data_IF_064833751410
#
_entry.id   IF_064833751410
#
_cell.length_a   1.000
_cell.length_b   1.000
_cell.length_c   1.000
_cell.angle_alpha   90.00
_cell.angle_beta   90.00
_cell.angle_gamma   90.00
#
_symmetry.space_group_name_H-M   'P 1'
#
loop_
_entity.id
_entity.type
_entity.pdbx_description
1 polymer ?
#
# COMPACT_ATOMS: atom_id res chain seq x y z
N UNK A 1 20.90 -1.78 29.36
CA UNK A 1 19.28 -2.37 28.83
C UNK A 1 19.70 -3.23 28.70
N UNK A 2 18.56 -3.96 28.84
CA UNK A 2 18.14 -6.26 28.41
C UNK A 2 17.37 -6.16 26.92
N UNK A 3 17.53 -6.93 26.28
CA UNK A 3 17.02 -6.91 25.06
C UNK A 3 15.36 -6.78 24.90
N UNK A 4 14.83 -7.25 26.38
CA UNK A 4 13.37 -7.36 26.38
C UNK A 4 13.00 -5.80 26.69
N UNK A 5 13.66 -4.95 27.65
CA UNK A 5 13.16 -3.91 27.78
C UNK A 5 13.27 -3.12 26.41
N UNK A 6 13.97 -2.96 25.75
CA UNK A 6 14.50 -2.25 24.48
C UNK A 6 13.55 -2.77 23.09
N UNK A 7 12.84 -4.24 23.85
CA UNK A 7 11.72 -4.22 22.50
C UNK A 7 10.15 -3.98 23.14
N UNK A 8 10.04 -3.57 24.78
CA UNK A 8 8.94 -3.07 24.95
C UNK A 8 8.66 -2.13 25.13
N UNK A 9 9.62 -1.38 25.33
CA UNK A 9 9.99 0.32 25.31
C UNK A 9 9.55 0.05 23.68
N UNK A 10 9.93 -0.34 22.53
CA UNK A 10 9.34 -0.03 21.44
C UNK A 10 8.40 -0.20 21.02
N UNK A 11 7.77 -1.31 21.93
CA UNK A 11 6.65 -1.90 21.29
C UNK A 11 5.51 -0.31 21.90
N UNK A 12 5.58 0.26 23.08
CA UNK A 12 4.98 1.11 23.56
C UNK A 12 4.68 2.15 22.77
N UNK A 13 6.42 2.79 22.10
CA UNK A 13 6.53 3.74 21.14
C UNK A 13 5.81 3.66 19.89
N UNK A 14 5.90 2.18 18.83
CA UNK A 14 4.42 2.41 18.33
C UNK A 14 3.12 2.39 18.44
N UNK A 15 2.93 2.15 20.06
CA UNK A 15 1.34 2.35 20.48
C UNK A 15 0.96 4.15 20.31
N UNK A 16 2.22 4.46 20.72
CA UNK A 16 2.12 6.11 21.29
C UNK A 16 2.41 6.97 19.75
N UNK A 17 3.15 6.80 19.28
CA UNK A 17 3.70 7.74 18.21
C UNK A 17 3.29 7.09 17.04
N UNK A 18 3.60 8.06 15.82
CA UNK A 18 3.39 7.53 14.71
C UNK A 18 4.91 7.44 13.87
N UNK A 19 5.67 6.20 13.93
CA UNK A 19 6.79 5.57 13.59
C UNK A 19 7.00 5.86 12.32
N UNK A 20 7.90 6.22 11.97
CA UNK A 20 8.32 6.50 10.42
C UNK A 20 7.50 6.57 9.60
N UNK A 21 6.34 7.81 10.10
CA UNK A 21 5.86 8.59 9.34
C UNK A 21 4.10 7.82 8.85
N UNK A 22 4.28 6.75 9.73
CA UNK A 22 2.83 5.86 9.93
C UNK A 22 2.14 6.29 10.67
N UNK A 23 1.44 7.39 11.21
CA UNK A 23 0.20 8.19 11.83
C UNK A 23 -0.59 7.76 11.00
N UNK A 24 -1.57 7.42 10.92
CA UNK A 24 -2.96 7.32 10.31
C UNK A 24 -3.74 7.91 10.84
N UNK A 25 -5.03 7.91 10.32
CA UNK A 25 -6.55 8.55 11.73
C UNK A 25 -6.60 6.50 11.85
N UNK A 26 -7.61 6.76 12.80
CA UNK A 26 -8.36 5.72 13.61
C UNK A 26 -9.01 4.59 12.37
N UNK A 27 -9.75 5.14 11.70
CA UNK A 27 -10.28 4.20 10.84
C UNK A 27 -9.39 3.56 9.20
N UNK A 28 -8.45 3.75 9.70
CA UNK A 28 -7.34 3.61 8.57
C UNK A 28 -7.53 1.83 8.24
N UNK A 29 -7.49 0.90 9.18
CA UNK A 29 -7.98 -0.26 8.62
C UNK A 29 -8.89 -1.15 8.48
N UNK A 30 -9.54 -0.33 8.79
CA UNK A 30 -11.26 -0.12 8.27
C UNK A 30 -11.70 0.11 6.60
N UNK A 31 -10.75 0.57 6.57
CA UNK A 31 -11.24 1.27 4.83
C UNK A 31 -10.11 0.25 4.00
N UNK A 32 -8.32 0.23 4.65
CA UNK A 32 -7.58 -0.64 3.57
C UNK A 32 -8.77 -2.03 3.78
N UNK A 33 -9.81 -2.73 4.93
CA UNK A 33 -10.13 -3.98 4.69
C UNK A 33 -11.22 -3.71 3.63
N UNK A 34 -12.37 -2.88 3.96
CA UNK A 34 -13.00 -2.27 2.66
C UNK A 34 -12.74 -2.24 1.47
N UNK A 35 -11.77 -1.90 1.06
CA UNK A 35 -10.81 -1.73 -0.19
C UNK A 35 -10.23 -2.93 -1.09
N UNK A 36 -9.34 -3.09 0.03
CA UNK A 36 -8.43 -4.57 0.22
C UNK A 36 -9.43 -5.57 -0.72
N UNK A 37 -10.27 -6.16 0.37
CA UNK A 37 -10.81 -7.37 0.03
C UNK A 37 -12.31 -7.37 -0.96
N UNK A 38 -12.11 -5.71 -1.04
CA UNK A 38 -13.52 -6.26 -2.44
C UNK A 38 -13.14 -7.13 -3.57
N UNK A 39 -14.20 -7.65 -3.47
CA UNK A 39 -15.67 -7.32 -3.86
C UNK A 39 -16.59 -7.92 -2.62
N UNK A 40 -15.38 -9.11 -1.88
CA UNK A 40 -16.48 -10.25 -0.80
C UNK A 40 -16.33 -9.50 1.05
N UNK A 41 -15.72 -8.35 0.94
CA UNK A 41 -15.35 -7.27 1.69
C UNK A 41 -17.12 -6.91 2.08
N UNK A 42 -17.90 -6.35 1.15
CA UNK A 42 -19.36 -5.81 0.84
C UNK A 42 -20.50 -7.34 1.25
N UNK A 43 -19.90 -8.29 0.86
CA UNK A 43 -20.70 -9.66 1.55
C UNK A 43 -20.94 -9.51 3.23
N UNK A 44 -19.17 -9.97 3.48
CA UNK A 44 -19.17 -9.95 4.92
C UNK A 44 -19.79 -8.58 5.82
N UNK A 45 -19.83 -7.72 5.70
CA UNK A 45 -20.65 -6.78 6.25
C UNK A 45 -22.35 -7.54 6.83
N UNK A 46 -22.98 -8.39 6.10
CA UNK A 46 -23.93 -9.00 6.70
C UNK A 46 -24.17 -9.91 7.71
N UNK A 47 -23.36 -10.27 8.24
CA UNK A 47 -22.67 -11.15 8.76
C UNK A 47 -22.04 -10.50 10.31
N UNK A 48 -21.20 -9.49 9.93
CA UNK A 48 -20.00 -9.26 10.83
C UNK A 48 -20.85 -7.90 11.95
N UNK A 49 -21.94 -7.25 11.13
CA UNK A 49 -22.98 -6.55 12.19
C UNK A 49 -23.94 -7.51 12.87
N UNK A 50 -24.35 -8.84 12.98
CA UNK A 50 -25.38 -9.25 13.49
C UNK A 50 -24.73 -9.68 14.64
N UNK A 51 -26.11 -9.35 15.77
CA UNK A 51 -25.69 -9.49 16.65
C UNK A 51 -25.24 -10.36 17.48
N UNK A 52 -25.95 -11.52 17.32
CA UNK A 52 -25.78 -12.94 17.67
C UNK A 52 -25.55 -14.32 16.34
N UNK A 53 -24.73 -15.07 16.29
CA UNK A 53 -24.53 -15.91 15.56
C UNK A 53 -24.87 -17.53 15.87
N UNK A 54 -25.55 -18.55 14.96
CA UNK A 54 -25.72 -19.29 14.96
C UNK A 54 -25.13 -20.47 15.26
N UNK A 55 -23.59 -20.59 15.53
CA UNK A 55 -22.15 -21.64 15.65
C UNK A 55 -21.15 -20.99 16.75
N UNK A 56 -20.80 -21.22 17.59
CA UNK A 56 -19.22 -21.34 18.76
C UNK A 56 -18.31 -20.65 17.49
N UNK A 57 -18.37 -21.18 16.69
CA UNK A 57 -17.21 -20.88 15.01
C UNK A 57 -17.35 -19.33 14.82
N UNK A 58 -19.05 -19.41 14.38
CA UNK A 58 -19.13 -18.12 13.71
C UNK A 58 -19.13 -17.07 14.90
N UNK A 59 -18.68 -17.46 15.73
CA UNK A 59 -18.66 -16.33 17.12
C UNK A 59 -17.50 -16.29 17.39
N UNK A 60 -16.77 -17.16 17.48
CA UNK A 60 -14.96 -16.81 17.75
C UNK A 60 -14.51 -15.74 16.43
N UNK A 61 -14.97 -16.43 15.03
CA UNK A 61 -14.45 -15.68 13.60
C UNK A 61 -14.77 -13.80 13.84
N UNK A 62 -16.31 -13.61 14.06
CA UNK A 62 -16.46 -12.20 14.91
C UNK A 62 -15.86 -11.55 15.94
N UNK A 63 -15.51 -12.56 16.61
CA UNK A 63 -14.32 -11.77 17.96
C UNK A 63 -12.93 -11.18 17.37
N UNK A 64 -12.41 -12.27 16.33
CA UNK A 64 -10.92 -12.48 16.21
C UNK A 64 -11.51 -11.05 14.97
N UNK A 65 -12.18 -10.64 14.25
CA UNK A 65 -12.54 -9.38 13.64
C UNK A 65 -12.11 -8.40 14.29
N UNK A 66 -13.03 -8.04 15.25
CA UNK A 66 -13.36 -7.01 16.19
C UNK A 66 -12.47 -6.98 17.10
N UNK A 67 -11.73 -7.81 17.86
CA UNK A 67 -10.22 -7.44 18.47
C UNK A 67 -9.59 -6.92 17.70
N UNK A 68 -8.79 -7.71 16.38
CA UNK A 68 -7.82 -7.41 15.68
C UNK A 68 -8.07 -5.84 14.66
N UNK A 69 -9.28 -5.85 14.62
CA UNK A 69 -9.80 -4.47 14.03
C UNK A 69 -9.42 -3.47 15.13
N UNK A 70 -10.27 -3.69 16.07
CA UNK A 70 -10.50 -2.60 17.10
C UNK A 70 -8.45 -2.35 17.62
N UNK A 71 -7.89 -3.37 17.81
CA UNK A 71 -6.47 -3.16 17.98
C UNK A 71 -5.78 -2.65 17.65
N UNK A 72 -5.20 -2.91 16.05
CA UNK A 72 -4.76 -2.15 15.09
C UNK A 72 -5.46 -0.74 14.93
N UNK A 73 -6.61 -0.42 15.44
CA UNK A 73 -7.10 0.91 14.86
C UNK A 73 -7.08 2.44 15.60
N UNK A 74 -6.61 1.25 17.36
CA UNK A 74 -6.01 2.28 18.25
C UNK A 74 -4.64 2.23 18.50
N UNK A 75 -3.72 1.76 18.07
CA UNK A 75 -2.36 1.72 17.80
C UNK A 75 -2.28 2.64 16.98
N UNK A 76 -1.26 3.69 17.35
CA UNK A 76 -0.73 5.52 16.16
C UNK A 76 -0.22 4.85 15.08
N UNK A 77 0.55 4.38 15.16
CA UNK A 77 1.63 3.30 13.86
C UNK A 77 0.59 2.81 13.07
N UNK A 78 -0.01 2.78 12.11
CA UNK A 78 -0.46 1.82 11.38
C UNK A 78 -0.12 1.36 10.18
N UNK A 79 0.18 -0.07 9.71
CA UNK A 79 1.05 -0.38 8.52
C UNK A 79 -0.39 -1.42 8.57
N UNK A 80 -0.62 -1.60 6.26
CA UNK A 80 -1.63 -2.53 6.20
C UNK A 80 -1.49 -3.60 6.18
N UNK A 81 -0.67 -4.53 6.50
CA UNK A 81 -0.52 -5.83 7.28
C UNK A 81 -1.20 -6.21 8.10
N UNK A 82 -1.28 -5.44 9.20
CA UNK A 82 -1.29 -5.19 10.54
C UNK A 82 -3.23 -5.83 11.03
N UNK A 83 -3.95 -5.85 9.64
CA UNK A 83 -4.65 -5.66 10.05
C UNK A 83 -5.08 -7.13 9.25
N UNK A 84 -4.51 -7.98 8.48
CA UNK A 84 -4.45 -9.18 7.65
C UNK A 84 -4.82 -10.10 8.28
N UNK A 85 -4.95 -10.31 9.59
CA UNK A 85 -5.91 -11.30 10.51
C UNK A 85 -7.28 -11.30 9.95
N UNK A 86 -7.70 -10.20 10.07
CA UNK A 86 -9.30 -9.80 9.74
C UNK A 86 -9.71 -10.79 8.11
N UNK A 87 -8.86 -11.12 7.52
CA UNK A 87 -9.05 -11.93 5.71
C UNK A 87 -10.01 -12.82 5.97
N UNK A 88 -9.68 -13.85 7.28
CA UNK A 88 -10.18 -14.70 7.79
C UNK A 88 -11.63 -14.77 7.85
N UNK A 89 -11.96 -13.68 8.77
CA UNK A 89 -13.53 -13.96 9.60
C UNK A 89 -14.36 -13.11 7.84
N UNK A 90 -13.54 -12.50 7.34
CA UNK A 90 -14.17 -11.58 5.77
C UNK A 90 -14.39 -13.14 4.89
N UNK A 91 -13.72 -13.62 4.30
CA UNK A 91 -13.85 -15.09 4.24
C UNK A 91 -14.83 -15.76 4.15
N UNK A 92 -14.46 -16.08 5.43
CA UNK A 92 -15.46 -16.78 6.45
C UNK A 92 -17.14 -16.30 6.06
N UNK A 93 -17.45 -15.01 6.71
CA UNK A 93 -18.85 -14.41 6.41
C UNK A 93 -19.18 -14.15 5.03
N UNK A 94 -18.35 -13.60 4.04
CA UNK A 94 -18.13 -13.84 2.96
C UNK A 94 -19.18 -14.89 1.79
N UNK A 95 -18.35 -16.32 2.12
CA UNK A 95 -18.43 -17.24 1.89
C UNK A 95 -20.15 -17.78 2.26
N UNK A 96 -20.30 -17.86 3.61
CA UNK A 96 -21.74 -17.62 4.10
C UNK A 96 -22.92 -17.17 3.29
N UNK A 97 -22.22 -16.08 3.15
CA UNK A 97 -23.46 -15.07 2.90
C UNK A 97 -23.72 -15.51 0.84
N UNK A 98 -22.78 -15.58 0.42
CA UNK A 98 -22.31 -16.48 -0.85
C UNK A 98 -23.26 -17.27 -0.97
N UNK A 99 -23.28 -18.31 0.03
CA UNK A 99 -24.32 -19.60 -0.01
C UNK A 99 -25.46 -18.96 0.18
N UNK A 100 -25.87 -18.59 1.18
CA UNK A 100 -27.21 -17.90 1.40
C UNK A 100 -27.55 -17.63 -0.08
N UNK A 101 -26.74 -16.28 -0.65
CA UNK A 101 -28.08 -16.10 -1.93
C UNK A 101 -27.81 -16.79 -3.40
N UNK A 102 -26.47 -18.24 -2.99
CA UNK A 102 -27.35 -18.94 -4.04
C UNK A 102 -28.41 -19.45 -4.07
N UNK A 103 -28.80 -20.34 -2.75
CA UNK A 103 -30.06 -20.83 -2.30
C UNK A 103 -31.52 -19.73 -1.87
N UNK A 104 -31.29 -18.59 -2.62
CA UNK A 104 -32.54 -18.02 -2.79
C UNK A 104 -32.75 -17.13 -1.47
N UNK A 105 -31.80 -17.88 -0.05
CA UNK A 105 -32.71 -17.91 1.26
C UNK A 105 -32.31 -16.15 1.67
N UNK A 106 -31.30 -15.20 1.03
CA UNK A 106 -30.78 -14.09 1.43
C UNK A 106 -30.97 -13.09 0.31
N UNK A 107 -32.34 -12.09 -0.02
CA UNK A 107 -32.11 -11.44 -0.88
C UNK A 107 -30.62 -9.88 -0.85
N UNK A 108 -30.38 -9.80 -1.98
CA UNK A 108 -29.62 -8.89 -2.20
C UNK A 108 -30.56 -7.34 -2.00
N UNK A 109 -30.11 -6.31 -1.20
CA UNK A 109 -30.62 -5.16 -1.05
C UNK A 109 -30.26 -4.14 -1.75
N UNK A 110 -30.26 -3.10 -2.06
CA UNK A 110 -30.53 -1.64 -2.99
C UNK A 110 -28.64 -1.10 -2.23
N UNK A 111 -28.73 -1.06 -0.82
CA UNK A 111 -27.62 -0.80 0.05
C UNK A 111 -26.37 -1.41 -0.63
N UNK A 112 -26.43 -2.53 -0.74
CA UNK A 112 -24.89 -3.08 -0.71
C UNK A 112 -25.19 -3.06 -2.40
N UNK A 113 -25.82 -2.89 -2.93
CA UNK A 113 -25.58 -2.58 -4.53
C UNK A 113 -24.65 -1.28 -4.58
N UNK A 114 -25.64 0.14 -3.62
CA UNK A 114 -24.66 1.35 -4.07
C UNK A 114 -23.36 1.06 -3.49
N UNK A 115 -23.32 0.42 -2.22
CA UNK A 115 -21.90 0.29 -1.93
C UNK A 115 -20.83 -0.43 -2.54
N UNK A 116 -21.04 -1.24 -3.43
CA UNK A 116 -20.44 -2.45 -4.05
C UNK A 116 -19.96 -1.23 -5.55
N UNK A 117 -21.08 -0.43 -5.84
CA UNK A 117 -20.44 0.21 -6.93
C UNK A 117 -19.98 1.54 -6.83
N UNK A 118 -19.84 2.01 -5.71
CA UNK A 118 -19.33 3.32 -5.11
C UNK A 118 -18.00 2.62 -4.99
N UNK A 119 -18.08 1.94 -3.97
CA UNK A 119 -16.37 0.74 -3.65
C UNK A 119 -15.61 0.82 -4.60
N UNK A 120 -16.34 -0.04 -5.34
CA UNK A 120 -15.64 -0.70 -7.08
C UNK A 120 -15.67 0.71 -8.01
N UNK A 121 -16.08 1.70 -7.96
CA UNK A 121 -16.01 2.60 -9.17
C UNK A 121 -14.52 3.84 -8.57
N UNK A 122 -14.62 3.58 -7.31
CA UNK A 122 -13.36 4.09 -6.71
C UNK A 122 -12.10 3.45 -6.64
N UNK A 123 -11.91 2.35 -7.15
CA UNK A 123 -11.16 1.65 -7.07
C UNK A 123 -10.38 1.75 -8.37
N UNK A 124 -11.52 1.56 -9.12
CA UNK A 124 -11.11 1.64 -10.76
C UNK A 124 -10.75 3.08 -11.29
N UNK A 125 -11.29 4.22 -10.00
CA UNK A 125 -10.42 5.43 -10.38
C UNK A 125 -9.31 5.61 -9.92
N UNK A 126 -9.06 4.95 -8.74
CA UNK A 126 -7.59 4.96 -8.09
C UNK A 126 -6.94 4.57 -9.56
N UNK A 127 -7.03 3.11 -10.00
CA UNK A 127 -6.80 2.27 -11.28
C UNK A 127 -5.97 3.33 -12.34
N UNK A 128 -7.17 3.98 -12.82
CA UNK A 128 -6.60 5.11 -14.06
C UNK A 128 -6.17 5.77 -13.10
N UNK A 129 -6.49 6.66 -12.12
CA UNK A 129 -5.59 7.53 -12.36
C UNK A 129 -3.93 7.63 -11.67
N UNK A 130 -3.46 6.49 -11.61
CA UNK A 130 -1.90 6.51 -10.65
C UNK A 130 -1.23 6.10 -12.16
N UNK A 131 -1.55 5.26 -13.29
CA UNK A 131 -1.08 5.77 -14.28
C UNK A 131 -1.02 6.96 -15.22
N UNK A 132 -2.12 7.68 -14.92
CA UNK A 132 -1.76 8.29 -15.86
C UNK A 132 -1.24 9.77 -14.88
N UNK A 133 -0.89 9.70 -13.57
CA UNK A 133 0.12 10.56 -12.96
C UNK A 133 0.91 9.97 -13.51
N UNK A 134 1.36 8.92 -13.42
CA UNK A 134 3.15 8.50 -14.04
C UNK A 134 3.63 8.81 -15.47
N UNK A 135 2.01 8.66 -16.17
CA UNK A 135 2.19 9.35 -18.29
C UNK A 135 2.50 11.04 -17.89
N UNK A 136 1.67 12.07 -16.78
CA UNK A 136 1.71 13.14 -16.83
C UNK A 136 2.13 13.69 -16.06
N UNK A 137 3.75 13.91 -15.30
CA UNK A 137 4.17 13.56 -13.91
C UNK A 137 4.24 15.85 -14.45
N UNK A 138 4.68 16.23 -15.48
CA UNK A 138 5.09 17.49 -15.60
C UNK A 138 3.28 17.73 -14.81
N UNK A 139 2.18 17.64 -15.17
CA UNK A 139 0.94 17.98 -14.88
C UNK A 139 0.64 17.81 -13.54
N UNK A 140 1.31 17.10 -12.55
CA UNK A 140 1.02 17.26 -11.36
C UNK A 140 2.03 17.96 -10.41
N UNK A 141 3.40 17.99 -10.87
CA UNK A 141 4.52 18.40 -10.24
C UNK A 141 3.86 20.06 -9.60
N UNK A 142 3.18 20.53 -10.16
CA UNK A 142 3.20 21.70 -9.68
C UNK A 142 1.97 21.95 -8.56
N UNK A 143 1.61 20.53 -7.95
CA UNK A 143 0.12 20.73 -7.14
C UNK A 143 0.56 20.17 -5.75
N UNK A 144 2.24 19.46 -5.99
CA UNK A 144 2.79 18.22 -4.96
C UNK A 144 3.86 19.57 -4.55
N UNK A 145 3.51 19.84 -3.26
CA UNK A 145 4.46 20.41 -2.42
C UNK A 145 5.98 19.55 -1.49
N UNK A 146 5.26 17.92 -1.17
CA UNK A 146 6.53 17.70 -0.86
C UNK A 146 7.76 17.09 -2.19
N UNK A 147 8.96 17.85 -1.31
CA UNK A 147 10.10 17.66 -2.19
C UNK A 147 10.51 16.12 -2.41
N UNK A 148 10.33 15.11 -1.41
CA UNK A 148 10.70 14.15 -2.07
C UNK A 148 10.01 13.43 -2.76
N UNK A 149 8.16 13.56 -2.79
CA UNK A 149 7.32 13.10 -4.20
C UNK A 149 7.61 13.38 -5.58
N UNK A 150 8.23 14.77 -5.41
CA UNK A 150 8.33 15.25 -6.30
C UNK A 150 9.74 14.77 -7.30
N UNK A 151 10.75 14.84 -6.54
CA UNK A 151 12.18 14.34 -7.02
C UNK A 151 11.97 12.67 -7.40
N UNK A 152 10.92 12.02 -6.85
CA UNK A 152 10.84 10.98 -7.22
C UNK A 152 10.11 10.54 -8.51
N UNK A 153 8.82 11.43 -8.62
CA UNK A 153 8.06 11.56 -10.06
C UNK A 153 8.78 12.12 -11.22
N UNK A 154 10.29 12.30 -10.82
CA UNK A 154 10.78 13.04 -11.61
C UNK A 154 12.15 11.58 -12.59
N UNK A 155 11.53 10.52 -11.84
CA UNK A 155 12.75 9.42 -12.47
C UNK A 155 12.18 9.16 -13.39
N UNK A 156 13.17 8.74 -14.37
CA UNK A 156 12.61 8.17 -15.44
C UNK A 156 11.94 7.04 -15.74
N UNK A 157 10.82 6.64 -15.56
CA UNK A 157 9.69 5.78 -15.42
C UNK A 157 8.94 5.66 -16.57
N UNK A 158 8.89 4.54 -17.85
CA UNK A 158 8.56 4.18 -19.10
C UNK A 158 7.10 3.86 -19.04
N UNK A 159 5.61 4.62 -19.17
CA UNK A 159 5.06 4.25 -19.86
C UNK A 159 4.44 3.64 -20.86
N UNK A 160 3.51 2.80 -20.81
CA UNK A 160 3.35 2.94 -22.44
C UNK A 160 1.73 3.29 -22.84
N UNK A 161 0.80 3.86 -21.77
CA UNK A 161 -0.32 4.37 -22.22
C UNK A 161 -1.75 3.41 -22.35
N UNK A 162 -0.82 2.07 -21.59
CA UNK A 162 -2.37 0.96 -22.08
C UNK A 162 -2.69 0.74 -20.28
N UNK A 163 -1.95 0.79 -19.65
CA UNK A 163 -2.00 0.77 -17.65
C UNK A 163 -3.37 1.46 -17.46
N UNK A 164 -3.70 2.69 -17.87
CA UNK A 164 -5.14 3.35 -17.48
C UNK A 164 -5.90 2.76 -18.23
N UNK A 165 -5.63 1.85 -18.82
CA UNK A 165 -7.26 1.05 -19.44
C UNK A 165 -7.33 0.01 -18.48
N UNK A 166 -6.46 -0.73 -18.06
CA UNK A 166 -7.05 -1.85 -16.51
C UNK A 166 -8.15 -1.16 -15.22
N UNK A 167 -8.15 0.25 -15.23
CA UNK A 167 -9.11 1.08 -14.13
C UNK A 167 -10.36 0.96 -15.19
N UNK A 168 -10.24 1.63 -16.15
CA UNK A 168 -10.76 2.09 -17.41
C UNK A 168 -12.00 0.65 -17.47
N UNK A 169 -11.59 -0.69 -18.20
CA UNK A 169 -11.77 -2.00 -17.65
C UNK A 169 -13.04 -2.29 -16.46
N UNK A 170 -11.83 -1.93 -15.13
CA UNK A 170 -12.50 -2.41 -13.97
C UNK A 170 -14.03 -1.73 -13.92
N UNK A 171 -13.62 -0.37 -13.90
CA UNK A 171 -14.79 0.17 -14.00
C UNK A 171 -16.23 -0.06 -14.77
N UNK A 172 -16.41 -0.32 -16.00
CA UNK A 172 -16.94 -0.86 -16.63
C UNK A 172 -17.25 -2.17 -16.54
N UNK A 173 -16.77 -2.95 -16.00
CA UNK A 173 -16.97 -4.35 -15.42
C UNK A 173 -18.38 -3.93 -14.09
N UNK A 174 -17.86 -3.12 -13.17
CA UNK A 174 -18.66 -2.50 -12.36
C UNK A 174 -19.57 -2.11 -12.52
N UNK A 175 -19.78 -1.58 -13.90
CA UNK A 175 -21.27 -0.65 -14.41
C UNK A 175 -22.25 -2.16 -15.04
N UNK A 176 -21.23 -2.94 -15.82
CA UNK A 176 -22.29 -4.06 -16.19
C UNK A 176 -22.82 -4.99 -15.22
N UNK A 177 -21.90 -5.07 -14.54
CA UNK A 177 -22.43 -6.28 -13.56
C UNK A 177 -23.93 -5.35 -12.63
N UNK A 178 -23.87 -4.48 -12.55
CA UNK A 178 -25.28 -3.73 -11.73
C UNK A 178 -26.26 -3.10 -13.38
N UNK A 179 -25.85 -3.28 -14.41
CA UNK A 179 -26.67 -2.89 -15.56
C UNK A 179 -28.08 -3.92 -15.83
N UNK A 180 -29.39 -3.39 -16.24
CA UNK A 180 -30.38 -4.01 -16.79
C UNK A 180 -31.50 -3.86 -15.50
N UNK A 181 -32.66 -4.52 -15.35
CA UNK A 181 -33.53 -4.42 -14.98
C UNK A 181 -33.46 -5.42 -13.74
N UNK A 182 -32.59 -6.52 -13.65
CA UNK A 182 -32.81 -7.43 -12.41
C UNK A 182 -31.14 -6.94 -11.64
N UNK A 183 -30.67 -5.68 -12.29
CA UNK A 183 -29.66 -5.66 -10.79
C UNK A 183 -28.22 -6.30 -11.22
N UNK A 184 -28.12 -6.36 -9.99
CA UNK A 184 -26.67 -7.10 -9.22
C UNK A 184 -27.03 -8.50 -9.17
N UNK A 185 -27.07 -9.62 -10.17
CA UNK A 185 -27.26 -11.11 -9.77
C UNK A 185 -26.10 -12.18 -9.90
N UNK A 186 -26.41 -12.76 -8.27
CA UNK A 186 -25.31 -13.61 -8.43
C UNK A 186 -24.63 -14.26 -9.12
N UNK A 187 -24.35 -14.98 -10.58
CA UNK A 187 -24.05 -15.03 -11.49
C UNK A 187 -22.95 -13.99 -11.86
N UNK A 188 -23.68 -12.33 -12.12
CA UNK A 188 -23.08 -11.50 -12.39
C UNK A 188 -21.98 -10.96 -11.00
N UNK A 189 -22.76 -10.84 -10.12
CA UNK A 189 -21.34 -10.98 -9.20
C UNK A 189 -19.79 -11.81 -9.31
N UNK A 190 -20.26 -13.34 -9.45
CA UNK A 190 -19.06 -14.57 -9.98
C UNK A 190 -18.30 -13.87 -10.74
N UNK A 191 -18.93 -13.61 -11.75
CA UNK A 191 -17.84 -13.18 -13.40
C UNK A 191 -17.47 -11.56 -12.79
N UNK A 192 -18.26 -10.71 -11.67
CA UNK A 192 -16.98 -9.89 -11.93
C UNK A 192 -15.79 -9.90 -10.76
N UNK A 193 -16.24 -11.13 -9.44
CA UNK A 193 -15.27 -11.45 -8.71
C UNK A 193 -13.90 -12.01 -9.82
N UNK A 194 -14.41 -13.60 -10.69
CA UNK A 194 -13.13 -13.71 -11.37
C UNK A 194 -12.41 -12.60 -12.55
N UNK A 195 -12.99 -11.81 -13.13
CA UNK A 195 -12.97 -10.66 -13.99
C UNK A 195 -11.49 -9.80 -13.01
N UNK A 196 -12.19 -9.55 -11.65
CA UNK A 196 -11.52 -8.65 -10.52
C UNK A 196 -9.86 -9.22 -10.19
N UNK A 197 -9.87 -10.49 -9.97
CA UNK A 197 -8.60 -11.36 -9.69
C UNK A 197 -7.76 -11.02 -11.24
N UNK A 198 -7.85 -11.61 -12.39
CA UNK A 198 -7.76 -11.39 -13.51
C UNK A 198 -6.77 -10.08 -13.30
N UNK A 199 -7.84 -8.73 -13.22
CA UNK A 199 -7.78 -7.63 -13.53
C UNK A 199 -6.71 -6.95 -12.75
N UNK A 200 -6.76 -7.40 -11.30
CA UNK A 200 -5.83 -7.05 -10.21
C UNK A 200 -4.16 -7.75 -10.30
N UNK A 201 -4.35 -9.05 -10.97
CA UNK A 201 -2.95 -9.67 -11.65
C UNK A 201 -2.36 -8.94 -12.87
N UNK A 202 -2.96 -8.23 -13.42
CA UNK A 202 -2.76 -7.67 -14.70
C UNK A 202 -2.07 -6.02 -14.01
N UNK A 203 -2.60 -5.16 -12.84
CA UNK A 203 -2.29 -4.41 -12.51
C UNK A 203 -1.30 -4.88 -11.63
N UNK A 204 -0.88 -5.74 -11.17
CA UNK A 204 0.58 -6.00 -10.14
C UNK A 204 1.91 -6.53 -11.33
N UNK A 205 0.93 -6.52 -12.26
CA UNK A 205 2.11 -7.14 -12.99
C UNK A 205 2.86 -6.07 -14.08
N UNK A 206 2.04 -4.82 -14.35
CA UNK A 206 2.39 -3.77 -15.48
C UNK A 206 2.52 -2.54 -14.76
N UNK A 207 2.12 -2.35 -13.23
CA UNK A 207 1.69 -1.01 -13.07
C UNK A 207 2.13 -0.63 -11.60
N UNK A 208 2.73 -2.02 -10.77
CA UNK A 208 2.79 -1.85 -9.31
C UNK A 208 4.78 -1.92 -9.50
N UNK A 209 5.78 -2.39 -10.79
CA UNK A 209 6.68 -2.49 -10.97
C UNK A 209 7.34 -1.17 -11.48
N UNK A 210 6.34 -0.18 -11.98
CA UNK A 210 6.65 1.30 -12.26
C UNK A 210 6.59 2.32 -11.28
N UNK A 211 5.53 1.87 -10.10
CA UNK A 211 5.43 2.32 -9.00
C UNK A 211 6.95 2.11 -8.08
N UNK A 212 7.30 1.04 -8.15
CA UNK A 212 8.60 0.86 -7.45
C UNK A 212 9.59 1.60 -8.41
N UNK A 213 10.03 1.71 -9.43
CA UNK A 213 10.45 2.40 -10.29
C UNK A 213 10.71 3.94 -9.53
N UNK A 214 9.54 4.58 -9.42
CA UNK A 214 9.85 5.92 -8.96
C UNK A 214 10.85 6.27 -7.40
N UNK A 215 10.56 5.14 -6.59
CA UNK A 215 10.70 4.99 -5.03
C UNK A 215 12.17 3.89 -4.83
N UNK A 216 12.89 3.47 -5.43
CA UNK A 216 13.42 2.64 -5.74
C UNK A 216 14.37 2.33 -6.87
N UNK A 217 14.26 2.81 -7.82
CA UNK A 217 15.28 2.72 -9.24
C UNK A 217 16.79 3.13 -9.01
N UNK A 218 16.23 4.94 -8.70
CA UNK A 218 18.11 5.24 -8.33
C UNK A 218 18.67 4.73 -7.29
N UNK A 219 18.41 4.04 -6.33
CA UNK A 219 19.42 3.53 -4.88
C UNK A 219 19.81 1.53 -5.97
N UNK A 220 18.93 1.74 -6.58
CA UNK A 220 19.15 -0.21 -6.91
C UNK A 220 20.19 0.39 -8.49
N UNK A 221 19.72 1.39 -9.10
CA UNK A 221 21.04 1.31 -10.17
C UNK A 221 22.00 1.80 -9.44
N UNK A 222 21.94 2.88 -8.84
CA UNK A 222 23.37 3.19 -7.88
C UNK A 222 24.34 1.86 -7.71
N UNK A 223 23.59 0.67 -6.48
CA UNK A 223 24.06 -0.61 -6.55
C UNK A 223 24.67 -1.19 -7.31
N UNK A 224 24.20 -1.41 -8.53
CA UNK A 224 24.36 -2.34 -9.76
C UNK A 224 25.30 -1.11 -10.21
N UNK A 225 25.73 -0.11 -10.51
CA UNK A 225 26.61 0.49 -11.13
C UNK A 225 28.15 0.37 -9.72
N UNK A 226 28.13 0.35 -9.25
CA UNK A 226 28.90 -0.22 -8.01
C UNK A 226 29.49 -1.96 -7.83
N UNK A 227 28.68 -2.73 -8.37
CA UNK A 227 28.77 -4.45 -8.50
C UNK A 227 29.72 -4.70 -9.18
N UNK A 228 30.70 -5.58 -8.26
CA UNK A 228 32.29 -5.61 -8.65
C UNK A 228 32.92 -4.49 -8.76
N UNK A 229 32.99 -3.88 -7.95
CA UNK A 229 33.78 -2.81 -7.68
C UNK A 229 34.50 -3.44 -5.87
N UNK A 230 35.81 -3.18 -5.71
CA UNK A 230 35.77 -2.92 -4.57
C UNK A 230 35.73 -1.79 -3.73
N UNK A 231 33.94 -1.41 -3.25
CA UNK A 231 33.68 -0.55 -2.65
C UNK A 231 32.71 -0.89 -1.68
N UNK A 232 32.92 -0.38 -0.49
CA UNK A 232 31.59 -0.55 0.93
C UNK A 232 31.07 0.94 0.62
N UNK A 233 29.37 -0.01 0.61
CA UNK A 233 28.43 1.17 0.74
C UNK A 233 27.94 1.49 2.15
N UNK A 234 27.44 2.15 2.89
CA UNK A 234 27.12 2.36 4.20
C UNK A 234 26.01 3.17 3.87
N UNK A 235 24.45 2.86 4.12
CA UNK A 235 23.84 3.89 4.28
C UNK A 235 23.57 5.03 5.26
N UNK A 236 23.50 5.96 5.27
CA UNK A 236 22.96 6.85 6.48
C UNK A 236 21.83 7.38 6.78
N UNK A 237 21.39 7.35 8.01
CA UNK A 237 20.25 7.58 8.42
C UNK A 237 19.00 6.95 7.99
N UNK A 238 18.52 5.77 7.31
CA UNK A 238 18.19 4.89 6.97
C UNK A 238 18.53 3.61 6.63
N UNK A 239 17.75 2.66 7.06
CA UNK A 239 17.98 1.17 6.83
C UNK A 239 17.59 0.57 5.10
N UNK A 240 17.75 0.52 4.18
CA UNK A 240 17.54 -0.09 3.21
C UNK A 240 17.69 -1.66 2.85
N UNK A 241 16.27 -2.52 2.66
CA UNK A 241 16.84 -3.89 2.63
C UNK A 241 17.07 -4.60 1.22
N UNK A 242 17.38 -3.07 -0.04
CA UNK A 242 17.91 -3.07 -1.05
C UNK A 242 19.25 -3.28 -1.08
N UNK A 243 19.81 -2.87 -0.11
CA UNK A 243 21.48 -3.13 0.27
C UNK A 243 22.07 -4.64 0.05
N UNK A 244 20.76 -5.20 0.64
CA UNK A 244 21.33 -7.15 0.61
C UNK A 244 21.66 -7.62 -0.65
N UNK A 245 19.81 -7.31 -1.23
CA UNK A 245 19.85 -7.22 -2.52
C UNK A 245 20.72 -7.47 -4.01
N UNK A 246 21.82 -6.26 -3.80
CA UNK A 246 22.51 -5.98 -4.63
C UNK A 246 23.86 -6.39 -4.42
N UNK A 247 23.98 -6.46 -2.68
CA UNK A 247 25.61 -7.17 -2.23
C UNK A 247 25.78 -8.45 -2.70
N UNK A 248 24.40 -9.65 -3.19
CA UNK A 248 24.54 -10.89 -3.82
C UNK A 248 25.29 -11.01 -4.88
N UNK A 249 25.57 -9.95 -5.66
CA UNK A 249 26.38 -9.29 -7.01
C UNK A 249 27.64 -8.81 -6.65
N UNK A 250 27.94 -8.28 -5.34
CA UNK A 250 29.25 -8.14 -5.20
C UNK A 250 30.40 -9.19 -4.25
N UNK A 251 30.87 -10.04 -4.35
CA UNK A 251 31.95 -10.72 -3.86
C UNK A 251 33.14 -9.89 -3.38
N UNK A 252 32.92 -8.50 -3.06
CA UNK A 252 33.33 -7.35 -2.24
C UNK A 252 34.83 -8.57 -1.22
N UNK A 253 36.02 -8.56 -2.09
CA UNK A 253 36.75 -8.66 -0.89
C UNK A 253 37.57 -8.32 0.30
N UNK A 254 37.53 -8.51 1.56
CA UNK A 254 37.42 -7.62 2.50
C UNK A 254 39.03 -6.56 2.51
N UNK A 255 39.94 -6.30 1.38
CA UNK A 255 41.14 -6.03 1.33
C UNK A 255 41.59 -4.35 1.32
N UNK A 256 40.28 -3.18 0.67
CA UNK A 256 40.67 -2.46 -0.05
C UNK A 256 39.63 -1.50 0.49
N UNK A 257 39.88 -0.74 1.59
CA UNK A 257 38.59 0.57 2.31
C UNK A 257 38.30 1.63 1.13
N UNK A 258 37.63 1.77 0.21
CA UNK A 258 36.93 3.03 -0.66
C UNK A 258 35.52 3.36 0.12
N UNK A 259 35.67 3.89 1.13
CA UNK A 259 34.09 4.17 1.44
C UNK A 259 33.85 5.48 0.22
N UNK A 260 32.22 4.83 0.20
CA UNK A 260 31.10 5.84 -1.00
C UNK A 260 30.22 5.85 0.29
N UNK A 261 30.03 6.89 0.30
CA UNK A 261 28.68 7.45 0.85
C UNK A 261 27.47 7.78 0.48
N UNK A 262 26.72 6.73 0.62
CA UNK A 262 25.13 7.41 -0.26
C UNK A 262 24.58 8.29 0.89
N UNK A 263 24.46 9.61 0.14
CA UNK A 263 23.78 10.26 1.34
C UNK A 263 22.26 9.86 0.90
N UNK A 264 21.42 9.23 1.41
CA UNK A 264 20.09 9.31 1.37
C UNK A 264 19.75 10.36 1.65
N UNK A 265 19.21 11.55 1.39
CA UNK A 265 18.82 12.73 1.48
C UNK A 265 17.38 12.06 2.10
N UNK A 266 16.59 11.60 3.44
CA UNK A 266 15.86 11.76 3.79
C UNK A 266 15.41 13.62 4.07
N UNK A 267 14.21 14.01 4.05
CA UNK A 267 12.98 14.50 4.10
C UNK A 267 13.35 15.68 4.99
N UNK A 268 14.31 15.99 5.65
CA UNK A 268 14.57 17.33 6.40
C UNK A 268 15.62 18.02 5.73
N UNK A 269 15.88 18.48 4.24
CA UNK A 269 16.58 19.41 4.28
C UNK A 269 15.09 20.69 4.43
N UNK A 270 15.85 21.67 5.75
CA UNK A 270 15.33 22.93 6.07
C UNK A 270 15.23 23.81 4.51
N UNK A 271 14.34 24.64 4.43
CA UNK A 271 14.03 25.20 3.03
C UNK A 271 15.47 26.26 3.17
N UNK A 272 15.93 26.62 2.17
CA UNK A 272 17.13 27.17 2.30
C UNK A 272 16.83 28.66 2.92
N UNK A 273 17.75 28.84 3.23
CA UNK A 273 17.66 30.70 4.08
C UNK A 273 17.34 31.49 3.34
N UNK A 274 16.69 32.39 3.24
CA UNK A 274 15.86 33.47 2.33
C UNK A 274 17.17 34.00 1.93
N UNK A 275 17.51 34.48 0.70
CA UNK A 275 18.02 34.56 -0.13
C UNK A 275 18.88 36.27 0.60
N UNK A 276 20.15 36.03 0.79
CA UNK A 276 21.20 37.59 1.43
C UNK A 276 22.09 37.72 2.76
N UNK A 277 22.32 36.09 2.52
CA UNK A 277 23.86 35.81 3.70
C UNK A 277 24.58 35.30 3.10
N UNK A 278 25.86 35.86 2.30
CA UNK A 278 27.01 35.11 1.93
C UNK A 278 27.64 34.82 3.43
N UNK A 279 27.82 33.30 3.44
CA UNK A 279 28.89 32.84 4.50
C UNK A 279 30.05 32.40 3.74
N UNK A 280 31.12 33.13 4.10
CA UNK A 280 32.63 33.11 3.48
C UNK A 280 32.74 31.89 4.50
N UNK A 281 33.84 31.04 3.46
CA UNK A 281 34.37 29.98 4.36
C UNK A 281 34.91 29.91 5.16
N UNK A 282 34.93 29.77 7.06
CA UNK A 282 36.33 29.12 7.71
C UNK A 282 36.36 28.21 8.12
N UNK A 283 37.16 27.14 7.50
CA UNK A 283 38.37 27.06 7.77
C UNK A 283 38.52 25.79 9.48
N UNK A 284 39.34 25.08 8.28
CA UNK A 284 40.54 23.97 9.33
C UNK A 284 39.95 23.04 10.30
N UNK A 285 39.31 21.69 9.95
CA UNK A 285 39.68 20.47 10.14
C UNK A 285 41.17 20.27 10.27
N UNK A 286 40.88 20.04 11.86
CA UNK A 286 42.35 19.33 12.04
C UNK A 286 42.13 18.33 12.75
N UNK A 287 42.75 16.97 12.45
CA UNK A 287 43.01 15.75 13.42
C UNK A 287 41.90 15.24 13.45
#
# INVERSE_FOLDING_TARGET
MGIIEDFFAYQIRLLTTGDAGHGQPFYYHALVLLLGCFPISILALNRIFVKKESTAFASWMKVLFWVVLILFSLVKTKIVHYSSMCWLPITFFSAHVLHAWHEGNLPWNRFKTILFVVVGLLLGLIFTLVPLIGENPSVFLPYIQDGFVRGNLQSPVAWHGFEKWIGVVWSALIIYSVWGKNGLSFQKFLICMTLSICLIFAYSRYVVPKIEGYTQATPIDFYIAKSGQKVYVETIGFKSFGYFQSSSYSTASLNSFNFVFLVEVCSHIPPPPPDGLESTPKGEIGL
#
